data_IF_992303494444
#
_entry.id   IF_992303494444
#
_cell.length_a   1.000
_cell.length_b   1.000
_cell.length_c   1.000
_cell.angle_alpha   90.00
_cell.angle_beta   90.00
_cell.angle_gamma   90.00
#
_symmetry.space_group_name_H-M   'P 1'
#
loop_
_entity.id
_entity.type
_entity.pdbx_description
1 polymer ?
#
# COMPACT_ATOMS: atom_id res chain seq x y z
N UNK A 1 1.60 6.26 27.93
CA UNK A 1 1.45 4.37 28.01
C UNK A 1 1.91 4.73 26.49
N UNK A 2 1.40 5.59 25.36
CA UNK A 2 1.44 5.31 23.84
C UNK A 2 2.67 5.71 23.69
N UNK A 3 3.39 7.11 24.00
CA UNK A 3 4.40 7.51 24.23
C UNK A 3 5.62 6.14 24.48
N UNK A 4 5.23 5.62 25.74
CA UNK A 4 6.23 4.93 26.09
C UNK A 4 6.64 3.60 24.68
N UNK A 5 5.92 3.24 23.91
CA UNK A 5 5.79 2.26 23.15
C UNK A 5 6.83 2.94 21.71
N UNK A 6 6.97 4.22 21.55
CA UNK A 6 7.42 5.61 20.78
C UNK A 6 6.46 5.95 19.49
N UNK A 7 5.33 5.72 20.25
CA UNK A 7 4.40 6.10 19.09
C UNK A 7 3.57 7.89 19.59
N UNK A 8 4.27 8.42 18.64
CA UNK A 8 3.76 9.98 18.99
C UNK A 8 3.10 10.35 18.27
N UNK A 9 1.89 11.26 18.54
CA UNK A 9 0.85 11.73 17.78
C UNK A 9 1.65 12.71 16.56
N UNK A 10 0.98 12.52 15.18
CA UNK A 10 0.73 13.28 14.27
C UNK A 10 -0.15 14.50 14.39
N UNK A 11 0.27 15.54 14.42
CA UNK A 11 -0.34 16.84 14.53
C UNK A 11 -0.74 16.93 12.79
N UNK A 12 -2.02 16.49 12.67
CA UNK A 12 -3.23 17.16 11.54
C UNK A 12 -3.58 18.27 11.61
N UNK A 13 -3.56 19.00 10.54
CA UNK A 13 -4.49 20.25 10.70
C UNK A 13 -5.55 20.14 10.44
N UNK A 14 -6.32 20.63 11.21
CA UNK A 14 -7.66 20.29 11.16
C UNK A 14 -8.62 20.80 9.82
N UNK A 15 -9.47 19.59 9.19
CA UNK A 15 -10.14 20.01 7.84
C UNK A 15 -9.21 20.11 6.77
N UNK A 16 -8.10 18.96 6.71
CA UNK A 16 -7.48 18.98 5.60
C UNK A 16 -7.45 17.84 5.39
N UNK A 17 -8.46 17.29 4.00
CA UNK A 17 -8.18 15.55 3.54
C UNK A 17 -6.71 15.63 2.90
N UNK A 18 -5.75 16.32 2.84
CA UNK A 18 -4.80 16.24 1.90
C UNK A 18 -3.23 15.15 3.06
N UNK A 19 -3.63 15.89 4.31
CA UNK A 19 -3.38 15.14 5.38
C UNK A 19 -3.09 14.12 5.43
N UNK A 20 -3.85 13.31 5.37
CA UNK A 20 -4.08 12.11 5.35
C UNK A 20 -4.55 10.56 3.79
N UNK A 21 -4.19 10.71 3.10
CA UNK A 21 -4.22 11.02 1.59
C UNK A 21 -4.28 9.34 1.55
N UNK A 22 -3.75 7.99 2.20
CA UNK A 22 -3.71 7.08 2.55
C UNK A 22 -4.32 6.42 2.51
N UNK A 23 -5.29 7.15 3.95
CA UNK A 23 -6.26 6.12 4.41
C UNK A 23 -7.57 6.59 3.39
N UNK A 24 -7.72 8.16 2.97
CA UNK A 24 -8.79 8.41 2.10
C UNK A 24 -8.35 7.55 0.90
N UNK A 25 -7.80 7.11 0.51
CA UNK A 25 -7.25 6.49 -0.75
C UNK A 25 -7.70 5.20 -0.37
N UNK A 26 -7.81 4.34 1.04
CA UNK A 26 -7.99 3.22 1.49
C UNK A 26 -9.85 3.41 1.44
N UNK A 27 -9.73 4.25 2.32
CA UNK A 27 -11.68 4.66 2.64
C UNK A 27 -11.68 3.85 0.60
N UNK A 28 -11.87 4.82 -0.54
CA UNK A 28 -12.26 4.75 -1.51
C UNK A 28 -12.01 3.24 -2.03
N UNK A 29 -11.04 2.54 -1.94
CA UNK A 29 -10.87 1.52 -2.07
C UNK A 29 -11.76 0.26 -1.88
N UNK A 30 -12.23 0.37 -0.25
CA UNK A 30 -13.06 -0.24 0.70
C UNK A 30 -14.78 -0.14 0.04
N UNK A 31 -14.73 1.07 -0.20
CA UNK A 31 -16.30 1.87 -0.69
C UNK A 31 -16.76 1.19 -2.25
N UNK A 32 -15.14 0.87 -2.96
CA UNK A 32 -15.78 0.72 -4.24
C UNK A 32 -15.37 -0.99 -4.42
N UNK A 33 -15.14 -1.73 -3.51
CA UNK A 33 -15.05 -3.30 -3.29
C UNK A 33 -16.55 -3.21 -3.54
N UNK A 34 -16.71 -4.72 -4.98
CA UNK A 34 -18.01 -5.10 -5.20
C UNK A 34 -19.12 -5.70 -4.56
N UNK A 35 -18.50 -6.14 -3.13
CA UNK A 35 -19.64 -5.79 -2.35
C UNK A 35 -19.69 -5.70 -1.30
N UNK A 36 -19.07 -4.62 -1.79
CA UNK A 36 -19.58 -3.10 -0.43
C UNK A 36 -21.07 -2.69 -0.54
N UNK A 37 -21.66 -2.95 0.53
CA UNK A 37 -23.10 -2.85 0.78
C UNK A 37 -23.90 -1.41 0.79
N UNK A 38 -25.26 -0.71 0.73
CA UNK A 38 -25.71 0.55 0.29
C UNK A 38 -25.86 0.72 1.76
N UNK A 39 -26.06 -0.49 2.74
CA UNK A 39 -26.01 -0.07 4.24
C UNK A 39 -25.98 -1.15 4.84
N UNK A 40 -24.90 -1.37 5.74
CA UNK A 40 -25.36 -1.80 6.95
C UNK A 40 -25.88 -2.25 8.09
N UNK A 41 -26.63 -3.35 8.54
CA UNK A 41 -27.91 -4.13 9.08
C UNK A 41 -27.19 -3.81 10.62
N UNK A 42 -25.63 -4.00 10.74
CA UNK A 42 -25.57 -4.29 12.27
C UNK A 42 -24.20 -3.73 12.17
N UNK A 43 -23.50 -3.47 13.46
CA UNK A 43 -22.45 -3.51 13.87
C UNK A 43 -21.60 -5.40 13.22
N UNK A 44 -22.13 -6.25 13.93
CA UNK A 44 -21.72 -7.66 13.08
C UNK A 44 -21.30 -7.84 11.70
N UNK A 45 -22.66 -7.06 11.59
CA UNK A 45 -22.44 -7.16 9.28
C UNK A 45 -21.49 -6.48 8.93
N UNK A 46 -21.44 -5.35 9.73
CA UNK A 46 -20.00 -4.10 9.42
C UNK A 46 -18.78 -5.34 9.48
N UNK A 47 -18.35 -5.63 10.59
CA UNK A 47 -17.28 -6.20 11.05
C UNK A 47 -17.00 -7.55 10.18
N UNK A 48 -18.10 -8.63 9.90
CA UNK A 48 -17.92 -9.85 9.33
C UNK A 48 -17.63 -9.01 7.60
N UNK A 49 -18.03 -7.71 7.18
CA UNK A 49 -17.91 -7.57 6.05
C UNK A 49 -16.07 -6.60 6.03
N UNK A 50 -15.83 -6.31 6.54
CA UNK A 50 -14.42 -5.83 6.78
C UNK A 50 -13.61 -6.74 6.98
N UNK A 51 -13.34 -7.78 7.97
CA UNK A 51 -12.63 -9.12 8.25
C UNK A 51 -12.26 -9.29 6.45
N UNK A 52 -13.24 -9.79 5.65
CA UNK A 52 -13.28 -10.46 4.65
C UNK A 52 -12.72 -9.44 3.40
N UNK A 53 -12.85 -8.30 3.58
CA UNK A 53 -12.22 -7.10 2.90
C UNK A 53 -10.48 -6.95 3.05
N UNK A 54 -10.17 -7.02 4.34
CA UNK A 54 -9.08 -6.87 4.63
C UNK A 54 -8.04 -8.27 4.38
N UNK A 55 -8.55 -9.37 4.84
CA UNK A 55 -8.04 -10.70 4.30
C UNK A 55 -7.70 -10.42 2.64
N UNK A 56 -8.65 -10.11 1.53
CA UNK A 56 -9.26 -9.81 0.19
C UNK A 56 -7.41 -9.08 0.04
N UNK A 57 -7.95 -7.74 0.40
CA UNK A 57 -6.99 -6.74 0.23
C UNK A 57 -4.99 -6.71 0.93
N UNK A 58 -5.43 -7.30 2.03
CA UNK A 58 -4.13 -7.66 2.18
C UNK A 58 -2.95 -8.83 1.65
N UNK A 59 -4.05 -9.56 1.79
CA UNK A 59 -3.04 -11.02 0.93
C UNK A 59 -3.54 -12.07 -0.65
N UNK A 60 -4.54 -11.06 -1.24
CA UNK A 60 -4.97 -11.30 -2.67
C UNK A 60 -5.01 -10.79 -3.54
N UNK A 61 -5.20 -9.22 -2.87
CA UNK A 61 -5.20 -8.03 -4.25
C UNK A 61 -4.19 -7.67 -4.56
N UNK A 62 -3.51 -7.76 -5.91
CA UNK A 62 -2.20 -7.05 -6.28
C UNK A 62 -2.48 -5.61 -6.99
N UNK A 63 -1.70 -4.63 -6.00
CA UNK A 63 -2.24 -2.93 -6.02
C UNK A 63 -0.76 -2.58 -6.93
N UNK A 64 -1.58 -2.05 -7.87
CA UNK A 64 -0.50 -1.26 -9.14
C UNK A 64 0.18 -0.19 -8.56
N UNK A 65 0.28 0.59 -7.35
CA UNK A 65 0.56 1.43 -6.54
C UNK A 65 2.40 0.73 -6.03
N UNK A 66 2.54 -0.72 -5.60
CA UNK A 66 3.38 -1.45 -5.01
C UNK A 66 3.53 -2.61 -6.02
N UNK A 67 4.23 -2.44 -7.42
CA UNK A 67 4.33 -2.89 -8.75
C UNK A 67 3.44 -4.81 -8.58
N UNK A 68 2.11 -4.40 -8.68
CA UNK A 68 0.84 -5.80 -8.60
C UNK A 68 1.76 -6.38 -7.39
N UNK A 69 2.11 -6.09 -6.18
CA UNK A 69 2.45 -7.20 -5.19
C UNK A 69 1.11 -6.75 -4.00
N UNK A 70 0.80 -7.95 -3.32
CA UNK A 70 -0.17 -7.47 -2.40
C UNK A 70 0.67 -6.76 -0.75
N UNK A 71 0.05 -6.09 -0.21
CA UNK A 71 0.24 -5.68 1.00
C UNK A 71 1.70 -6.40 2.00
N UNK A 72 0.72 -7.39 1.93
CA UNK A 72 1.40 -8.81 3.03
C UNK A 72 3.00 -8.94 2.26
N UNK A 73 3.03 -8.66 1.26
CA UNK A 73 4.05 -9.53 0.34
C UNK A 73 5.68 -8.39 0.42
N UNK A 74 5.16 -7.02 0.46
CA UNK A 74 5.66 -5.57 0.98
C UNK A 74 6.05 -5.77 2.49
N UNK A 75 5.38 -5.82 3.13
CA UNK A 75 4.99 -5.74 4.36
C UNK A 75 5.84 -6.43 5.70
N UNK A 76 6.24 -7.87 4.28
CA UNK A 76 7.13 -9.22 4.40
C UNK A 76 8.12 -8.67 4.12
N UNK A 77 8.43 -8.51 3.63
CA UNK A 77 10.07 -8.18 2.46
C UNK A 77 9.80 -9.29 1.51
N UNK A 78 8.50 -10.21 1.52
CA UNK A 78 8.76 -10.72 0.08
C UNK A 78 8.46 -10.76 -0.88
N UNK A 79 8.53 -9.55 -1.50
CA UNK A 79 8.33 -8.91 -2.47
C UNK A 79 9.52 -8.95 -3.36
N UNK A 80 10.63 -8.65 -2.73
CA UNK A 80 11.91 -9.12 -3.43
C UNK A 80 11.94 -9.97 -4.30
N UNK A 81 11.72 -11.65 -3.90
CA UNK A 81 11.85 -13.17 -4.33
C UNK A 81 10.72 -13.17 -5.25
N UNK A 82 9.51 -12.14 -4.76
CA UNK A 82 8.49 -12.39 -6.07
C UNK A 82 9.02 -11.59 -7.39
N UNK A 83 9.59 -10.41 -7.18
CA UNK A 83 9.79 -9.53 -8.36
C UNK A 83 11.17 -10.49 -9.20
N UNK A 84 12.36 -10.99 -8.39
CA UNK A 84 13.27 -11.57 -8.72
C UNK A 84 12.14 -13.02 -9.98
N UNK A 85 11.42 -13.75 -8.67
CA UNK A 85 11.43 -14.35 -10.15
C UNK A 85 10.09 -14.09 -11.14
N UNK A 86 9.48 -13.23 -10.63
CA UNK A 86 8.98 -12.56 -12.08
C UNK A 86 9.87 -12.18 -13.40
N UNK A 87 10.77 -11.64 -13.05
CA UNK A 87 11.93 -11.10 -13.70
C UNK A 87 12.41 -12.24 -14.96
N UNK A 88 12.30 -13.45 -13.84
CA UNK A 88 13.32 -14.85 -14.60
C UNK A 88 12.41 -15.06 -15.55
N UNK A 89 10.97 -15.14 -15.56
CA UNK A 89 9.76 -15.55 -16.41
C UNK A 89 10.12 -14.71 -17.48
N UNK A 90 9.72 -12.99 -17.10
CA UNK A 90 9.57 -12.04 -18.43
C UNK A 90 11.23 -12.50 -18.97
N UNK A 91 12.37 -12.65 -18.83
CA UNK A 91 13.67 -13.10 -19.25
C UNK A 91 13.44 -14.26 -20.07
N UNK A 92 13.13 -15.19 -19.45
CA UNK A 92 12.89 -16.86 -20.52
C UNK A 92 11.59 -16.16 -21.37
N UNK A 93 10.73 -15.50 -21.60
CA UNK A 93 9.91 -15.30 -22.30
C UNK A 93 10.30 -14.30 -23.26
N UNK A 94 11.23 -13.36 -23.11
CA UNK A 94 11.94 -12.75 -24.14
C UNK A 94 12.94 -13.51 -24.85
N UNK A 95 13.47 -14.27 -24.17
CA UNK A 95 14.71 -15.50 -25.13
C UNK A 95 13.74 -16.01 -25.87
N UNK A 96 12.44 -16.56 -25.69
CA UNK A 96 11.84 -17.32 -26.93
C UNK A 96 11.42 -16.79 -28.06
N UNK A 97 10.73 -15.45 -27.58
CA UNK A 97 9.65 -14.82 -28.49
C UNK A 97 10.92 -13.14 -28.66
N UNK A 98 11.37 -12.90 -28.62
CA UNK A 98 12.17 -11.51 -28.82
C UNK A 98 11.31 -10.45 -29.50
N UNK A 99 10.55 -11.08 -30.82
CA UNK A 99 10.00 -10.22 -31.80
C UNK A 99 8.78 -10.03 -31.45
N UNK A 100 8.39 -10.78 -30.32
CA UNK A 100 7.36 -10.41 -29.43
C UNK A 100 7.27 -8.54 -28.70
N UNK A 101 8.43 -8.14 -28.52
CA UNK A 101 8.80 -6.98 -27.28
C UNK A 101 9.74 -6.53 -27.89
N UNK A 102 9.32 -5.24 -28.02
CA UNK A 102 10.11 -3.94 -28.53
C UNK A 102 11.11 -3.70 -27.68
N UNK A 103 11.61 -4.10 -26.91
CA UNK A 103 12.83 -4.30 -25.53
C UNK A 103 12.68 -5.26 -24.85
N UNK A 104 13.61 -5.54 -23.74
CA UNK A 104 13.76 -6.56 -22.72
C UNK A 104 12.26 -6.24 -22.07
N UNK A 105 11.45 -6.68 -21.10
CA UNK A 105 10.25 -6.94 -20.20
C UNK A 105 11.53 -6.84 -19.12
N UNK A 106 10.80 -5.88 -18.32
CA UNK A 106 11.02 -5.63 -17.12
C UNK A 106 10.06 -5.90 -16.01
N UNK A 107 10.15 -6.36 -14.62
CA UNK A 107 9.51 -6.58 -13.26
C UNK A 107 9.00 -5.47 -12.87
N UNK A 108 8.09 -5.27 -13.18
CA UNK A 108 7.05 -3.74 -12.11
C UNK A 108 8.46 -3.51 -10.99
N UNK A 109 8.85 -1.91 -10.60
CA UNK A 109 9.26 -1.87 -9.61
C UNK A 109 8.67 -1.48 -7.95
N UNK A 110 8.87 -1.52 -7.51
CA UNK A 110 8.26 -1.16 -5.89
C UNK A 110 8.69 0.40 -5.75
N UNK A 111 8.00 1.23 -4.98
CA UNK A 111 9.00 2.46 -4.44
C UNK A 111 9.31 1.96 -2.93
N UNK A 112 10.62 2.35 -3.13
CA UNK A 112 11.54 2.42 -1.52
C UNK A 112 10.59 3.20 -0.53
N UNK A 113 9.76 4.31 -0.67
CA UNK A 113 8.95 4.72 0.42
C UNK A 113 7.76 5.76 -0.35
N UNK A 114 7.21 5.55 0.90
CA UNK A 114 5.90 6.69 0.47
C UNK A 114 5.61 7.69 1.74
N UNK A 115 4.84 8.73 1.24
CA UNK A 115 4.74 9.67 2.38
C UNK A 115 3.62 10.08 2.92
N UNK A 116 3.35 10.29 3.86
CA UNK A 116 1.63 11.49 4.20
C UNK A 116 2.29 12.64 4.10
N UNK A 117 3.27 13.44 4.92
CA UNK A 117 4.09 14.12 4.60
C UNK A 117 5.78 13.98 4.36
N UNK A 118 6.18 14.76 3.18
CA UNK A 118 7.20 14.57 2.78
C UNK A 118 8.25 15.58 3.77
N UNK A 119 9.58 15.08 5.11
CA UNK A 119 10.14 16.30 5.48
C UNK A 119 10.75 16.99 4.62
N UNK A 120 11.10 18.27 4.59
CA UNK A 120 11.56 19.40 3.96
C UNK A 120 12.93 18.88 4.69
N UNK A 121 14.29 19.08 3.77
CA UNK A 121 15.47 18.59 4.64
C UNK A 121 16.15 19.79 5.48
N UNK A 122 14.92 21.10 5.71
CA UNK A 122 15.82 21.59 6.67
C UNK A 122 14.78 22.05 7.87
N UNK A 123 13.67 21.05 8.11
CA UNK A 123 12.92 21.19 9.74
C UNK A 123 13.94 20.89 10.27
N UNK A 124 14.57 22.21 11.63
CA UNK A 124 15.02 22.42 12.65
C UNK A 124 14.15 21.13 13.76
N UNK A 125 15.00 20.37 14.58
CA UNK A 125 14.57 19.25 14.93
C UNK A 125 13.79 20.43 16.37
N UNK A 126 12.21 20.09 16.52
CA UNK A 126 11.41 20.58 17.13
C UNK A 126 11.08 19.94 18.63
N UNK A 127 12.01 18.71 18.89
CA UNK A 127 11.77 17.88 19.51
C UNK A 127 12.79 18.88 21.39
N UNK A 128 13.24 19.94 20.99
CA UNK A 128 13.52 20.58 22.30
C UNK A 128 12.64 22.05 22.52
N UNK A 129 11.79 22.30 23.02
CA UNK A 129 11.09 23.42 23.76
C UNK A 129 10.96 23.17 25.21
N UNK A 130 11.72 24.07 26.23
CA UNK A 130 11.39 23.52 27.37
C UNK A 130 10.12 23.62 28.02
#
# INVERSE_FOLDING_TARGET
LLADLGVVRSHSRPHQSNDNPYSEAQFKTLKYFPTFPDRFSSLQHARAFCDRFFDYYNLEHRHSGIGLHTPADVHTGRHHAVRAHRQAVLDTAYTRHPERFPRPPAAPAIPDAAWINRPTEHEPDLSHSP
#
